data_IF_157610033421
#
_entry.id   IF_157610033421
#
_cell.length_a   1.000
_cell.length_b   1.000
_cell.length_c   1.000
_cell.angle_alpha   90.00
_cell.angle_beta   90.00
_cell.angle_gamma   90.00
#
_symmetry.space_group_name_H-M   'P 1'
#
loop_
_entity.id
_entity.type
_entity.pdbx_description
1 polymer ?
#
# COMPACT_ATOMS: atom_id res chain seq x y z
N UNK A 1 -5.68 4.42 5.18
CA UNK A 1 -6.70 3.61 4.94
C UNK A 1 -7.31 3.98 3.41
N UNK A 2 -7.50 3.19 2.64
CA UNK A 2 -8.17 3.58 0.99
C UNK A 2 -9.38 3.54 0.83
N UNK A 3 -10.08 3.76 -0.13
CA UNK A 3 -11.11 3.76 -0.99
C UNK A 3 -10.86 3.40 -2.73
N UNK A 4 -11.42 2.25 -2.87
CA UNK A 4 -10.67 1.81 -4.43
C UNK A 4 -12.30 1.16 -5.32
N UNK A 5 -12.46 1.13 -6.42
CA UNK A 5 -13.32 1.20 -7.40
C UNK A 5 -12.90 -0.06 -8.21
N UNK A 6 -13.58 -1.31 -7.88
CA UNK A 6 -12.98 -2.47 -9.47
C UNK A 6 -13.70 -2.52 -10.54
N UNK A 7 -13.39 -2.39 -11.70
CA UNK A 7 -14.11 -2.60 -12.89
C UNK A 7 -13.35 -3.73 -13.15
N UNK A 8 -14.47 -4.49 -14.49
CA UNK A 8 -13.29 -5.51 -15.64
C UNK A 8 -12.31 -6.18 -14.67
N UNK A 9 -12.19 -6.45 -13.39
CA UNK A 9 -11.06 -6.94 -12.74
C UNK A 9 -9.65 -6.16 -12.54
N UNK A 10 -9.97 -4.83 -12.19
CA UNK A 10 -8.88 -4.01 -12.60
C UNK A 10 -8.99 -2.50 -11.56
N UNK A 11 -8.74 -1.89 -10.74
CA UNK A 11 -8.85 -1.04 -9.48
C UNK A 11 -8.66 0.56 -10.86
N UNK A 12 -9.85 0.57 -10.80
CA UNK A 12 -10.26 1.70 -11.77
C UNK A 12 -10.02 3.06 -11.43
N UNK A 13 -10.05 3.08 -9.94
CA UNK A 13 -10.07 4.68 -8.69
C UNK A 13 -9.35 3.93 -7.66
N UNK A 14 -8.50 4.73 -7.08
CA UNK A 14 -7.80 4.54 -5.64
C UNK A 14 -7.89 5.98 -5.03
N UNK A 15 -8.93 5.96 -3.68
CA UNK A 15 -8.42 7.28 -3.34
C UNK A 15 -8.03 7.40 -1.94
N UNK A 16 -7.01 8.03 -0.69
CA UNK A 16 -6.64 8.05 0.03
C UNK A 16 -7.49 9.09 0.92
N UNK A 17 -8.52 7.80 2.17
CA UNK A 17 -9.25 8.17 3.06
C UNK A 17 -8.36 9.28 4.75
N UNK A 18 -7.11 8.32 4.57
CA UNK A 18 -6.09 8.45 5.59
C UNK A 18 -4.94 8.21 5.29
N UNK A 19 -3.84 8.94 5.17
CA UNK A 19 -2.61 8.59 4.80
C UNK A 19 -1.28 8.22 5.51
N UNK A 20 -0.34 8.09 5.18
CA UNK A 20 0.87 8.12 5.98
C UNK A 20 1.36 9.73 5.88
N UNK A 21 1.75 10.11 6.90
CA UNK A 21 2.05 12.11 7.07
C UNK A 21 3.60 11.86 5.96
N UNK A 22 4.56 11.32 5.44
CA UNK A 22 5.29 11.37 4.45
C UNK A 22 4.80 11.77 3.02
N UNK A 23 3.79 11.55 2.86
CA UNK A 23 2.91 11.71 1.61
C UNK A 23 3.24 10.12 0.66
N UNK A 24 3.40 8.91 1.27
CA UNK A 24 3.75 7.66 0.47
C UNK A 24 2.31 7.09 -0.09
N UNK A 25 1.56 7.28 0.68
CA UNK A 25 -0.25 6.61 0.34
C UNK A 25 -0.66 7.44 -1.01
N UNK A 26 -0.50 8.94 -1.38
CA UNK A 26 -0.75 9.15 -2.54
C UNK A 26 0.36 8.91 -4.03
N UNK A 27 1.62 8.86 -3.27
CA UNK A 27 2.85 8.45 -4.32
C UNK A 27 2.37 6.61 -4.81
N UNK A 28 1.79 5.91 -3.66
CA UNK A 28 0.91 4.78 -4.86
C UNK A 28 -0.02 4.43 -5.50
N UNK A 29 -0.73 5.54 -5.43
CA UNK A 29 -1.91 5.65 -5.98
C UNK A 29 -1.70 5.68 -7.64
N UNK A 30 -0.69 5.95 -8.11
CA UNK A 30 -0.56 5.83 -10.14
C UNK A 30 0.26 4.38 -10.22
N UNK A 31 1.27 4.12 -9.34
CA UNK A 31 1.28 2.31 -9.03
C UNK A 31 0.16 1.08 -8.93
N UNK A 32 -0.71 1.34 -8.37
CA UNK A 32 -1.66 0.28 -8.19
C UNK A 32 -2.76 0.43 -9.19
N UNK A 33 -2.99 1.57 -9.93
CA UNK A 33 -3.82 2.20 -10.57
C UNK A 33 -3.80 1.05 -12.41
N UNK A 34 -5.25 0.03 -12.67
CA UNK A 34 -5.15 -0.83 -13.66
C UNK A 34 -4.67 -1.96 -13.54
N UNK A 35 -3.91 -2.30 -11.83
CA UNK A 35 -3.33 -3.77 -11.74
C UNK A 35 -4.86 -4.63 -11.13
N UNK A 36 -4.79 -5.51 -11.52
CA UNK A 36 -6.15 -6.48 -10.80
C UNK A 36 -5.74 -6.76 -9.07
N UNK A 37 -6.79 -6.74 -8.34
CA UNK A 37 -6.82 -7.30 -6.84
C UNK A 37 -5.57 -7.66 -6.42
N UNK A 38 -5.60 -8.99 -7.21
CA UNK A 38 -3.93 -9.83 -7.00
C UNK A 38 -3.09 -9.34 -6.91
N UNK A 39 -2.89 -8.61 -8.17
CA UNK A 39 -1.26 -8.22 -8.47
C UNK A 39 -1.09 -6.70 -7.79
N UNK A 40 -2.18 -6.15 -7.22
CA UNK A 40 -2.14 -4.71 -6.59
C UNK A 40 -1.46 -5.19 -5.07
N UNK A 41 -2.24 -6.51 -4.27
CA UNK A 41 -1.72 -6.49 -2.96
C UNK A 41 -0.32 -6.86 -3.17
N UNK A 42 0.11 -8.11 -4.39
CA UNK A 42 1.35 -8.61 -3.51
C UNK A 42 2.45 -7.87 -4.38
N UNK A 43 2.25 -5.94 -4.97
CA UNK A 43 2.96 -5.09 -5.28
C UNK A 43 2.78 -4.20 -4.09
N UNK A 44 1.61 -3.71 -3.89
CA UNK A 44 1.71 -2.36 -2.64
C UNK A 44 2.53 -2.34 -1.79
N UNK A 45 3.06 -3.21 -1.12
CA UNK A 45 4.08 -3.42 0.18
C UNK A 45 5.20 -3.35 -0.43
N UNK A 46 5.75 -3.35 -2.08
CA UNK A 46 7.12 -3.49 -2.21
C UNK A 46 6.86 -1.83 -2.69
N UNK A 47 6.38 -1.29 -3.63
CA UNK A 47 5.94 -0.09 -4.15
C UNK A 47 6.19 0.81 -2.68
N UNK A 48 5.29 0.65 -1.35
CA UNK A 48 5.23 1.57 -0.38
C UNK A 48 7.08 1.71 0.37
N UNK A 49 7.93 0.39 0.10
CA UNK A 49 9.17 0.69 0.45
C UNK A 49 9.93 1.41 -0.09
N UNK A 50 9.63 1.88 -1.24
CA UNK A 50 10.53 2.26 -2.28
C UNK A 50 10.42 3.73 -2.01
N UNK A 51 9.14 3.99 -1.84
CA UNK A 51 8.64 5.48 -1.84
C UNK A 51 8.54 5.96 0.02
N UNK A 52 8.29 5.09 0.56
CA UNK A 52 8.12 5.66 2.06
C UNK A 52 9.88 6.46 2.51
N UNK A 53 10.31 7.48 3.23
CA UNK A 53 10.80 8.33 3.55
C UNK A 53 11.59 7.79 4.76
N UNK A 54 11.00 6.61 5.46
CA UNK A 54 11.78 5.95 6.38
C UNK A 54 13.13 5.24 6.02
N UNK A 55 14.31 5.12 7.52
CA UNK A 55 15.67 4.73 6.91
C UNK A 55 15.20 3.32 6.44
N UNK A 56 15.86 2.96 5.58
CA UNK A 56 15.92 1.59 5.06
C UNK A 56 16.72 0.69 6.20
N UNK A 57 18.08 1.38 6.84
CA UNK A 57 19.17 0.91 7.17
C UNK A 57 18.77 0.21 8.97
N UNK A 58 17.73 1.13 9.45
CA UNK A 58 17.46 1.22 10.58
C UNK A 58 16.52 -0.57 10.97
N UNK A 59 17.21 -1.54 11.34
CA UNK A 59 16.52 -2.95 11.44
C UNK A 59 16.75 -2.90 13.04
N UNK A 60 15.08 -3.51 13.56
CA UNK A 60 15.27 -3.71 14.80
C UNK A 60 15.70 -5.09 14.97
N UNK A 61 16.67 -5.30 15.88
CA UNK A 61 17.39 -6.58 16.42
C UNK A 61 16.03 -7.68 16.64
N UNK A 62 15.55 -7.20 17.67
CA UNK A 62 14.10 -8.64 18.11
C UNK A 62 13.39 -8.93 16.34
N UNK A 63 12.99 -8.03 15.68
CA UNK A 63 12.24 -8.50 14.77
C UNK A 63 12.40 -8.87 13.48
N UNK A 64 14.23 -8.61 13.10
CA UNK A 64 14.97 -8.17 11.91
C UNK A 64 14.30 -7.48 11.16
N UNK A 65 13.07 -6.41 11.15
CA UNK A 65 11.69 -5.60 10.18
C UNK A 65 13.02 -4.14 10.30
N UNK A 66 12.40 -3.53 9.33
CA UNK A 66 12.74 -2.44 9.06
C UNK A 66 11.40 -1.31 9.56
N UNK A 67 11.64 -0.44 9.73
CA UNK A 67 10.02 0.68 9.70
C UNK A 67 9.51 0.69 7.95
N UNK A 68 10.57 0.28 6.95
CA UNK A 68 9.91 0.12 5.77
C UNK A 68 9.14 -1.41 5.16
N UNK A 69 9.78 -2.25 5.99
CA UNK A 69 8.83 -3.72 6.45
C UNK A 69 7.36 -3.27 6.87
N UNK A 70 7.19 -2.42 7.82
CA UNK A 70 6.29 -2.29 8.73
C UNK A 70 4.95 -1.28 7.69
N UNK A 71 5.75 -0.42 7.14
CA UNK A 71 5.19 0.68 6.29
C UNK A 71 4.45 -0.13 5.29
N UNK A 72 5.33 -1.27 4.32
CA UNK A 72 4.37 -2.06 3.62
C UNK A 72 3.02 -2.76 3.97
N UNK A 73 3.22 -3.35 5.04
CA UNK A 73 2.69 -4.17 5.63
C UNK A 73 1.58 -2.97 6.20
N UNK A 74 1.48 -2.16 6.54
CA UNK A 74 0.25 -1.12 6.56
C UNK A 74 -0.19 -1.01 5.49
N UNK A 75 0.48 -0.96 4.58
CA UNK A 75 -0.40 -0.15 2.86
C UNK A 75 -1.00 -1.84 2.90
N UNK A 76 -0.07 -2.81 2.44
CA UNK A 76 -1.03 -3.84 2.26
C UNK A 76 -2.11 -3.98 3.03
N UNK A 77 -2.34 -4.28 4.54
CA UNK A 77 -3.46 -4.70 4.93
C UNK A 77 -4.74 -3.10 4.48
N UNK A 78 -4.26 -2.11 4.67
CA UNK A 78 -5.32 -0.74 3.74
C UNK A 78 -6.02 -0.90 3.01
N UNK A 79 -5.08 -1.84 1.84
CA UNK A 79 -5.90 -1.82 0.39
C UNK A 79 -6.59 -3.34 0.59
N UNK A 80 -6.27 -4.57 1.31
CA UNK A 80 -6.71 -5.58 1.77
C UNK A 80 -8.72 -5.27 2.17
N UNK A 81 -8.56 -3.93 3.50
CA UNK A 81 -9.26 -3.62 3.81
C UNK A 81 -10.68 -3.00 3.42
N UNK A 82 -10.07 -2.13 2.07
CA UNK A 82 -10.44 -1.33 1.06
C UNK A 82 -11.37 -2.48 0.15
N UNK A 83 -10.95 -3.22 -0.64
CA UNK A 83 -10.84 -4.39 -1.62
C UNK A 83 -11.97 -5.59 -0.73
N UNK A 84 -12.43 -5.56 0.36
CA UNK A 84 -13.27 -6.69 1.11
C UNK A 84 -14.40 -5.67 1.54
N UNK A 85 -14.42 -4.34 1.30
CA UNK A 85 -15.72 -3.12 1.55
C UNK A 85 -16.28 -3.92 0.13
N UNK A 86 -15.84 -3.97 -0.69
CA UNK A 86 -16.74 -4.48 -2.43
C UNK A 86 -17.19 -5.25 -2.60
N UNK A 87 -16.90 -6.71 -1.51
CA UNK A 87 -18.05 -7.93 -1.47
C UNK A 87 -19.18 -7.70 -0.73
#
# INVERSE_FOLDING_TARGET
>A
EYEVDVRENKICRMEVKRGASCGASWELIPRILGLSPETALESIAREAQYLCAADPSNFDPITGKSALHVAGKVHEQALRVALAKLK
#
